data_IF_469657658235
#
_entry.id   IF_469657658235
#
_cell.length_a   1.000
_cell.length_b   1.000
_cell.length_c   1.000
_cell.angle_alpha   90.00
_cell.angle_beta   90.00
_cell.angle_gamma   90.00
#
_symmetry.space_group_name_H-M   'P 1'
#
loop_
_entity.id
_entity.type
_entity.pdbx_description
1 polymer ?
#
# COMPACT_ATOMS: atom_id res chain seq x y z
N UNK A 1 -7.99 2.61 -7.97
CA UNK A 1 -8.10 3.11 -9.12
C UNK A 1 -7.17 4.12 -9.80
N UNK A 2 -6.16 4.90 -9.24
CA UNK A 2 -5.38 5.47 -9.83
C UNK A 2 -5.00 4.57 -10.29
N UNK A 3 -4.07 3.64 -9.85
CA UNK A 3 -3.25 2.60 -10.96
C UNK A 3 -3.75 2.39 -12.13
N UNK A 4 -5.50 1.50 -12.18
CA UNK A 4 -5.81 1.77 -13.52
C UNK A 4 -5.96 2.79 -14.34
N UNK A 5 -5.98 4.03 -13.81
CA UNK A 5 -5.79 4.94 -14.80
C UNK A 5 -4.74 5.10 -15.64
N UNK A 6 -3.55 4.99 -14.77
CA UNK A 6 -2.26 5.12 -15.14
C UNK A 6 -1.79 3.77 -16.33
N UNK A 7 -2.04 2.69 -15.87
CA UNK A 7 -2.04 2.01 -16.85
C UNK A 7 -2.94 1.79 -18.35
N UNK A 8 -4.27 2.05 -18.11
CA UNK A 8 -5.23 2.78 -19.32
C UNK A 8 -4.34 4.02 -20.17
N UNK A 9 -3.58 4.75 -19.48
CA UNK A 9 -3.63 6.09 -19.93
C UNK A 9 -3.51 6.27 -21.53
N UNK A 10 -3.06 5.59 -22.06
CA UNK A 10 -3.19 5.76 -23.94
C UNK A 10 -4.34 5.28 -24.17
N UNK A 11 -5.28 4.65 -23.87
CA UNK A 11 -6.95 3.91 -24.32
C UNK A 11 -7.45 5.42 -23.95
N UNK A 12 -7.21 6.62 -23.20
CA UNK A 12 -8.02 7.29 -22.76
C UNK A 12 -7.53 8.83 -23.54
N UNK A 13 -8.15 9.26 -24.31
CA UNK A 13 -8.61 10.35 -24.89
C UNK A 13 -7.71 11.87 -24.21
N UNK A 14 -7.71 11.82 -23.40
CA UNK A 14 -7.40 13.00 -21.97
C UNK A 14 -7.88 12.66 -21.30
N UNK A 15 -7.68 14.19 -19.93
CA UNK A 15 -8.62 14.07 -18.58
C UNK A 15 -9.38 14.02 -18.34
N UNK A 16 -10.65 14.61 -19.60
CA UNK A 16 -12.00 14.50 -19.59
C UNK A 16 -12.79 13.26 -19.44
N UNK A 17 -11.87 12.15 -20.52
CA UNK A 17 -12.00 10.93 -20.51
C UNK A 17 -11.84 10.07 -19.08
N UNK A 18 -10.68 10.11 -18.68
CA UNK A 18 -10.14 9.78 -17.18
C UNK A 18 -11.39 10.17 -16.07
N UNK A 19 -11.89 11.85 -16.33
CA UNK A 19 -12.67 12.28 -15.04
C UNK A 19 -13.77 11.58 -15.27
N UNK A 20 -13.83 11.37 -16.05
CA UNK A 20 -15.80 10.39 -16.52
C UNK A 20 -16.29 9.24 -16.25
N UNK A 21 -14.86 8.49 -16.79
CA UNK A 21 -14.49 7.20 -16.21
C UNK A 21 -14.27 6.92 -15.13
N UNK A 22 -13.63 7.93 -13.97
CA UNK A 22 -14.11 7.62 -12.26
C UNK A 22 -14.88 7.94 -11.80
N UNK A 23 -16.01 8.99 -12.39
CA UNK A 23 -17.93 8.83 -12.25
C UNK A 23 -18.76 7.32 -12.63
N UNK A 24 -18.26 7.48 -14.05
CA UNK A 24 -18.70 6.04 -13.99
C UNK A 24 -18.43 4.72 -13.87
N UNK A 25 -17.19 4.45 -12.96
CA UNK A 25 -17.32 3.29 -11.98
C UNK A 25 -17.35 3.59 -10.82
N UNK A 26 -18.19 4.54 -10.10
CA UNK A 26 -18.81 4.78 -9.22
C UNK A 26 -20.25 4.18 -8.94
N UNK A 27 -20.57 3.31 -8.26
CA UNK A 27 -21.69 3.09 -8.02
C UNK A 27 -22.62 3.07 -6.69
N UNK A 28 -23.69 3.11 -6.89
CA UNK A 28 -25.00 3.78 -6.00
C UNK A 28 -24.91 4.73 -5.48
N UNK A 29 -24.80 5.13 -3.77
CA UNK A 29 -24.50 5.87 -3.42
C UNK A 29 -23.41 7.10 -3.39
N UNK A 30 -22.74 6.12 -3.70
CA UNK A 30 -21.17 7.40 -4.02
C UNK A 30 -21.46 8.12 -5.35
N UNK A 31 -22.12 7.18 -5.99
CA UNK A 31 -22.17 8.09 -7.90
C UNK A 31 -23.28 9.19 -7.57
N UNK A 32 -24.41 8.64 -6.41
CA UNK A 32 -25.37 10.38 -6.57
C UNK A 32 -24.98 11.22 -5.77
N UNK A 33 -23.89 11.09 -5.05
CA UNK A 33 -23.49 12.20 -3.77
C UNK A 33 -22.58 13.04 -4.21
N UNK A 34 -21.80 12.64 -5.83
CA UNK A 34 -20.68 12.71 -6.75
C UNK A 34 -21.10 13.61 -8.07
N UNK A 35 -22.31 13.34 -8.02
CA UNK A 35 -23.22 13.74 -9.56
C UNK A 35 -22.73 15.81 -9.69
N UNK A 36 -23.18 16.81 -8.20
CA UNK A 36 -22.71 17.64 -8.13
C UNK A 36 -21.50 17.79 -8.40
N UNK A 37 -20.29 17.78 -7.87
CA UNK A 37 -18.86 17.25 -7.81
C UNK A 37 -18.44 17.27 -10.02
N UNK A 38 -18.94 15.91 -10.12
CA UNK A 38 -18.67 15.98 -11.62
C UNK A 38 -19.91 17.10 -12.37
N UNK A 39 -21.28 17.59 -12.36
CA UNK A 39 -21.31 18.71 -13.11
C UNK A 39 -20.61 19.64 -12.94
N UNK A 40 -19.67 19.54 -12.30
CA UNK A 40 -18.88 21.08 -12.25
C UNK A 40 -17.52 20.93 -12.82
N UNK A 41 -17.39 19.83 -13.93
CA UNK A 41 -16.04 19.18 -14.34
C UNK A 41 -15.40 19.84 -15.18
N UNK A 42 -16.34 20.94 -15.74
CA UNK A 42 -15.78 22.01 -16.76
C UNK A 42 -14.92 23.25 -15.87
N UNK A 43 -15.30 23.56 -14.90
CA UNK A 43 -14.75 24.44 -14.22
C UNK A 43 -13.63 23.70 -13.52
N UNK A 44 -13.38 23.09 -12.83
CA UNK A 44 -12.38 22.46 -12.68
C UNK A 44 -10.98 21.47 -13.62
N UNK A 45 -11.37 21.91 -15.00
CA UNK A 45 -10.78 21.68 -16.17
C UNK A 45 -10.88 20.07 -16.26
N UNK A 46 -11.83 19.15 -15.98
CA UNK A 46 -11.94 17.87 -15.81
C UNK A 46 -10.89 16.96 -15.28
N UNK A 47 -10.21 17.93 -14.15
CA UNK A 47 -8.83 16.79 -12.97
C UNK A 47 -9.20 15.68 -12.63
N UNK A 48 -8.97 14.87 -13.01
CA UNK A 48 -8.97 13.57 -12.75
C UNK A 48 -8.25 13.35 -11.11
N UNK A 49 -7.07 14.01 -10.74
CA UNK A 49 -6.45 14.03 -9.44
C UNK A 49 -7.30 14.70 -8.89
N UNK A 50 -7.98 16.06 -8.87
CA UNK A 50 -8.92 16.63 -8.08
C UNK A 50 -9.93 15.85 -7.71
N UNK A 51 -10.69 14.97 -8.60
CA UNK A 51 -12.16 14.03 -8.44
C UNK A 51 -11.68 12.79 -7.55
N UNK A 52 -10.62 12.40 -7.64
CA UNK A 52 -9.69 11.26 -6.70
C UNK A 52 -9.51 11.87 -5.36
N UNK A 53 -8.81 13.19 -5.31
CA UNK A 53 -8.66 14.02 -3.92
C UNK A 53 -10.07 14.27 -3.57
N UNK A 54 -11.37 14.68 -3.86
CA UNK A 54 -12.59 14.86 -3.03
C UNK A 54 -13.12 13.91 -2.49
N UNK A 55 -12.80 12.74 -3.83
CA UNK A 55 -13.35 11.16 -3.38
C UNK A 55 -12.96 10.73 -1.73
N UNK A 56 -11.50 10.38 -1.73
CA UNK A 56 -10.26 10.72 -0.77
C UNK A 56 -10.88 11.71 0.54
N UNK A 57 -11.37 12.53 0.61
CA UNK A 57 -11.49 13.89 1.39
C UNK A 57 -13.44 13.19 1.83
N UNK A 58 -13.88 13.04 1.07
CA UNK A 58 -15.40 12.66 1.04
C UNK A 58 -15.75 11.38 1.41
N UNK A 59 -14.79 10.07 1.56
CA UNK A 59 -14.92 8.69 1.90
C UNK A 59 -14.31 8.17 2.40
N UNK A 60 -12.89 8.44 1.84
CA UNK A 60 -11.76 7.99 2.59
C UNK A 60 -11.99 7.81 4.13
N UNK A 61 -11.03 7.38 4.89
CA UNK A 61 -11.03 6.90 6.18
C UNK A 61 -9.74 7.43 6.63
N UNK A 62 -9.65 8.70 7.40
CA UNK A 62 -8.41 9.49 7.88
C UNK A 62 -7.84 8.68 8.40
N UNK A 63 -8.26 7.71 9.16
CA UNK A 63 -7.25 6.76 10.09
C UNK A 63 -6.78 5.53 9.39
N UNK A 64 -7.17 5.39 8.10
CA UNK A 64 -6.95 4.21 7.78
C UNK A 64 -5.38 3.75 7.87
N UNK A 65 -4.58 4.48 7.83
CA UNK A 65 -3.19 4.23 7.76
C UNK A 65 -2.50 3.86 9.28
N UNK A 66 -3.28 4.32 10.51
CA UNK A 66 -3.23 4.17 12.19
C UNK A 66 -4.35 3.16 12.49
N UNK A 67 -5.04 2.54 11.99
CA UNK A 67 -5.51 1.45 11.93
C UNK A 67 -5.06 0.38 11.44
N UNK A 68 -4.23 0.51 10.08
CA UNK A 68 -3.29 -0.69 9.71
C UNK A 68 -2.21 -0.93 10.18
N UNK A 69 -1.70 0.48 10.58
CA UNK A 69 -0.06 -0.04 11.57
C UNK A 69 -0.69 -0.56 13.15
N UNK A 70 -1.78 -0.47 13.86
CA UNK A 70 -2.44 -0.88 14.88
C UNK A 70 -2.42 -2.41 14.81
N UNK A 71 -3.33 -2.80 13.42
CA UNK A 71 -3.07 -4.38 12.90
C UNK A 71 -2.07 -4.79 12.68
N UNK A 72 -0.90 -4.05 12.00
CA UNK A 72 0.54 -4.74 12.02
C UNK A 72 0.93 -4.82 12.90
N UNK A 73 0.95 -4.60 14.12
CA UNK A 73 1.42 -4.52 15.86
C UNK A 73 0.72 -5.51 16.23
N UNK A 74 -0.38 -5.61 15.48
CA UNK A 74 -0.98 -6.78 16.83
C UNK A 74 -0.63 -8.08 16.16
N UNK A 75 -0.80 -8.05 14.80
CA UNK A 75 -0.32 -9.47 13.62
C UNK A 75 0.28 -10.62 14.59
N UNK A 76 -0.33 -11.66 14.65
CA UNK A 76 0.90 -12.81 14.89
C UNK A 76 0.22 -13.85 13.89
N UNK A 77 1.59 -14.87 13.70
CA UNK A 77 1.14 -16.11 12.80
C UNK A 77 0.60 -16.83 14.26
N UNK A 78 -0.10 -17.21 13.60
CA UNK A 78 -0.66 -18.63 14.64
C UNK A 78 0.04 -20.02 14.81
N UNK A 79 -0.08 -21.08 15.92
CA UNK A 79 1.07 -21.87 15.91
C UNK A 79 0.60 -23.08 14.80
N UNK A 80 -0.03 -22.75 13.87
CA UNK A 80 -0.20 -23.95 12.95
C UNK A 80 -0.71 -23.29 11.77
N UNK A 81 0.04 -21.99 12.10
CA UNK A 81 -0.14 -21.27 10.40
C UNK A 81 0.75 -21.85 9.55
N UNK A 82 1.00 -21.72 8.45
CA UNK A 82 2.29 -21.99 7.47
C UNK A 82 2.77 -20.35 7.43
N UNK A 83 4.32 -19.97 7.28
CA UNK A 83 4.39 -18.74 6.30
C UNK A 83 3.84 -18.27 5.05
N UNK A 84 3.71 -19.43 4.10
CA UNK A 84 3.16 -18.76 2.84
C UNK A 84 1.64 -18.51 3.28
N UNK A 85 0.83 -19.02 4.36
CA UNK A 85 -0.52 -18.48 4.16
C UNK A 85 -0.33 -16.89 5.32
N UNK A 86 0.64 -16.92 6.18
CA UNK A 86 0.75 -15.64 7.16
C UNK A 86 1.21 -14.43 6.30
N UNK A 87 2.68 -14.89 5.53
CA UNK A 87 3.01 -13.80 5.09
C UNK A 87 2.70 -12.85 3.90
N UNK A 88 1.18 -12.61 2.89
CA UNK A 88 0.52 -12.07 2.41
C UNK A 88 -0.44 -11.39 3.60
N UNK A 89 -0.57 -11.34 4.88
CA UNK A 89 -1.44 -10.75 5.42
C UNK A 89 -0.60 -9.85 6.08
N UNK A 90 0.65 -9.90 6.66
CA UNK A 90 1.72 -9.26 7.23
C UNK A 90 2.17 -8.19 6.00
N UNK A 91 2.47 -8.27 4.52
CA UNK A 91 2.74 -7.98 3.33
C UNK A 91 1.48 -6.44 3.41
N UNK A 92 0.10 -7.47 3.29
CA UNK A 92 -0.71 -6.61 3.34
C UNK A 92 -1.00 -5.57 4.31
N UNK A 93 -1.13 -5.55 5.33
CA UNK A 93 -0.82 -4.67 6.69
C UNK A 93 0.21 -3.48 6.40
N UNK A 94 1.48 -3.85 5.90
CA UNK A 94 2.57 -3.82 5.90
C UNK A 94 2.34 -2.44 4.68
N UNK A 95 2.16 -2.89 3.80
CA UNK A 95 1.55 -2.45 2.95
C UNK A 95 0.40 -0.75 3.34
N UNK A 96 -0.73 -1.22 3.75
CA UNK A 96 -1.96 -0.30 4.07
C UNK A 96 -1.30 0.63 5.70
N UNK A 97 -0.13 0.35 6.18
CA UNK A 97 0.17 1.66 7.12
C UNK A 97 0.96 2.19 6.40
N UNK A 98 1.86 1.91 5.01
CA UNK A 98 2.65 2.64 4.26
C UNK A 98 4.02 2.16 4.69
N UNK A 99 4.29 0.89 5.31
CA UNK A 99 5.62 0.42 5.56
C UNK A 99 6.70 -0.33 4.46
N UNK A 100 5.37 -0.17 3.26
CA UNK A 100 6.62 -0.72 1.88
C UNK A 100 7.67 0.28 1.83
N UNK A 101 7.47 1.02 2.12
CA UNK A 101 8.77 2.43 1.83
C UNK A 101 9.65 2.62 3.29
N UNK A 102 9.54 2.08 4.39
CA UNK A 102 10.70 1.79 5.20
C UNK A 102 12.04 1.04 5.26
N UNK A 103 13.15 1.48 5.97
CA UNK A 103 14.46 0.70 5.97
C UNK A 103 13.96 -0.83 5.84
N UNK A 104 14.68 -1.73 4.79
CA UNK A 104 14.46 -3.08 5.30
C UNK A 104 14.48 -3.48 6.67
N UNK A 105 15.67 -3.28 6.93
CA UNK A 105 15.62 -3.72 8.96
C UNK A 105 15.07 -3.54 9.37
N UNK A 106 13.76 -2.54 9.28
CA UNK A 106 12.61 -1.69 9.71
C UNK A 106 11.47 -3.13 9.52
N UNK A 107 11.33 -3.16 8.38
CA UNK A 107 10.15 -4.20 7.99
C UNK A 107 10.73 -5.45 8.69
N UNK A 108 11.97 -6.11 8.46
CA UNK A 108 12.30 -7.50 9.11
C UNK A 108 12.25 -7.42 10.21
N UNK A 109 12.44 -6.71 11.35
CA UNK A 109 11.89 -6.65 12.59
C UNK A 109 10.54 -6.64 12.78
N UNK A 110 9.60 -6.17 11.78
CA UNK A 110 8.15 -5.80 12.49
C UNK A 110 7.92 -7.66 12.19
N UNK A 111 8.94 -7.98 10.85
CA UNK A 111 8.32 -9.53 10.39
C UNK A 111 8.74 -10.50 11.67
N UNK A 112 9.71 -10.51 12.05
CA UNK A 112 10.45 -11.22 13.42
C UNK A 112 9.43 -11.44 14.15
N UNK A 113 8.98 -10.23 15.08
CA UNK A 113 8.33 -9.77 15.92
C UNK A 113 6.82 -10.54 15.96
N UNK A 114 6.41 -10.74 14.31
CA UNK A 114 5.24 -11.64 14.55
C UNK A 114 5.04 -12.82 14.13
N UNK A 115 6.36 -13.39 13.70
CA UNK A 115 6.43 -14.98 13.63
C UNK A 115 6.08 -15.40 15.50
N UNK A 116 5.88 -17.42 14.69
CA UNK A 116 5.26 -17.99 15.94
C UNK A 116 7.10 -18.40 16.14
N UNK A 117 7.00 -18.92 17.73
CA UNK A 117 8.20 -19.46 18.29
C UNK A 117 9.33 -20.48 17.45
N UNK A 118 8.02 -21.24 16.67
CA UNK A 118 8.79 -22.33 16.08
C UNK A 118 9.78 -21.97 14.92
N UNK A 119 9.11 -21.17 14.05
CA UNK A 119 10.14 -20.55 12.92
C UNK A 119 11.04 -19.60 13.48
N UNK A 120 10.74 -18.82 14.41
CA UNK A 120 11.80 -17.93 15.23
C UNK A 120 13.09 -18.22 15.88
N UNK A 121 12.86 -19.72 16.25
CA UNK A 121 13.58 -20.69 16.86
C UNK A 121 14.93 -21.04 15.91
N UNK A 122 13.90 -21.14 14.22
CA UNK A 122 14.92 -21.83 13.54
C UNK A 122 15.45 -20.13 12.66
N UNK A 123 15.29 -19.28 12.70
CA UNK A 123 15.99 -18.01 12.52
C UNK A 123 17.30 -18.00 12.94
N UNK A 124 18.34 -18.34 12.59
CA UNK A 124 19.96 -18.36 12.67
C UNK A 124 20.11 -16.84 12.59
N UNK A 125 19.90 -15.53 13.49
CA UNK A 125 20.55 -14.64 12.92
C UNK A 125 22.10 -14.42 12.99
N UNK A 126 22.17 -14.19 11.51
CA UNK A 126 23.63 -13.71 11.26
C UNK A 126 24.17 -12.81 11.35
N UNK A 127 25.22 -12.85 12.80
CA UNK A 127 25.63 -11.75 13.47
C UNK A 127 26.63 -10.44 12.18
N UNK A 128 25.63 -9.45 12.69
CA UNK A 128 26.10 -8.08 12.10
C UNK A 128 27.57 -7.58 11.23
N UNK A 129 28.17 -8.56 11.94
CA UNK A 129 29.55 -8.64 11.61
C UNK A 129 30.12 -8.96 10.75
N UNK A 130 29.45 -9.63 10.09
CA UNK A 130 29.97 -10.48 8.39
C UNK A 130 29.66 -9.33 7.37
N UNK A 131 28.89 -8.84 7.34
CA UNK A 131 28.68 -7.78 6.03
C UNK A 131 29.79 -6.62 5.99
N UNK A 132 30.80 -6.67 6.45
CA UNK A 132 31.90 -5.67 6.21
C UNK A 132 33.36 -6.25 5.78
N UNK A 133 33.74 -7.49 5.33
CA UNK A 133 34.54 -8.25 4.41
C UNK A 133 34.46 -8.48 3.44
N UNK A 134 34.34 -8.47 2.38
CA UNK A 134 34.70 -8.61 0.68
C UNK A 134 34.58 -7.69 -0.22
N UNK A 135 35.61 -7.03 -0.88
CA UNK A 135 36.10 -6.16 -1.91
C UNK A 135 36.49 -4.85 -1.09
N UNK A 136 37.80 -4.78 -1.33
CA UNK A 136 38.96 -4.87 -2.11
C UNK A 136 40.34 -4.73 -1.46
N UNK A 137 41.00 -5.75 -1.43
CA UNK A 137 42.48 -5.96 -1.84
C UNK A 137 42.99 -6.08 -3.16
N UNK A 138 43.30 -5.50 -3.52
CA UNK A 138 43.50 -6.39 -5.05
C UNK A 138 45.29 -5.11 -4.98
N UNK A 139 46.35 -6.17 -4.66
CA UNK A 139 47.44 -5.27 -5.17
C UNK A 139 47.74 -5.73 -6.07
N UNK A 140 48.91 -4.84 -6.99
CA UNK A 140 50.27 -4.94 -7.72
C UNK A 140 49.98 -3.79 -8.73
#
# INVERSE_FOLDING_TARGET
MRAKLQVDQEAFGGDAERFAYIYARLEGTAQMMSSAFYAEGSKLGFSPDQFMDYMERRYGDPNAKVRALDRLRSLRQKDNESFASFFPKFENELANSGGGSWADIVRINYLEGTLNDTLRGYLIGIPISQRTTTSTQSSS
#
